data_IF_876007624327
#
_entry.id   IF_876007624327
#
_cell.length_a   1.000
_cell.length_b   1.000
_cell.length_c   1.000
_cell.angle_alpha   90.00
_cell.angle_beta   90.00
_cell.angle_gamma   90.00
#
_symmetry.space_group_name_H-M   'P 1'
#
loop_
_entity.id
_entity.type
_entity.pdbx_description
1 polymer ?
#
# COMPACT_ATOMS: atom_id res chain seq x y z
N UNK A 1 6.74 -34.11 7.73
CA UNK A 1 5.04 -33.67 7.30
C UNK A 1 4.46 -32.78 8.37
N UNK A 2 4.97 -31.42 8.57
CA UNK A 2 4.49 -30.58 9.27
C UNK A 2 4.87 -29.08 9.06
N UNK A 3 4.36 -28.55 7.76
CA UNK A 3 5.33 -27.13 7.88
C UNK A 3 4.23 -26.56 6.88
N UNK A 4 3.10 -26.44 7.15
CA UNK A 4 2.16 -25.96 6.38
C UNK A 4 1.10 -24.80 7.39
N UNK A 5 1.36 -24.79 8.77
CA UNK A 5 0.67 -24.16 9.58
C UNK A 5 1.36 -22.45 9.85
N UNK A 6 2.24 -21.92 9.55
CA UNK A 6 2.46 -20.97 9.71
C UNK A 6 2.28 -19.58 8.61
N UNK A 7 1.48 -19.66 8.00
CA UNK A 7 0.83 -18.85 7.52
C UNK A 7 -0.19 -17.73 8.06
N UNK A 8 -0.90 -18.41 8.61
CA UNK A 8 -2.02 -17.46 9.34
C UNK A 8 -1.77 -16.99 10.75
N UNK A 9 -1.97 -15.95 10.79
CA UNK A 9 -1.57 -15.39 12.16
C UNK A 9 -3.12 -15.06 12.88
N UNK A 10 -3.81 -15.35 14.20
CA UNK A 10 -4.45 -14.90 14.98
C UNK A 10 -4.94 -13.95 15.83
N UNK A 11 -5.80 -12.96 15.09
CA UNK A 11 -5.83 -11.50 15.86
C UNK A 11 -7.17 -11.11 17.02
N UNK A 12 -7.04 -11.12 18.14
CA UNK A 12 -8.37 -11.44 19.16
C UNK A 12 -8.89 -10.14 19.50
N UNK A 13 -9.50 -9.27 18.88
CA UNK A 13 -10.16 -7.93 19.29
C UNK A 13 -11.14 -7.87 20.22
N UNK A 14 -11.47 -7.10 20.96
CA UNK A 14 -12.47 -6.85 22.09
C UNK A 14 -13.42 -5.88 21.95
N UNK A 15 -14.43 -6.23 21.52
CA UNK A 15 -15.74 -5.12 20.85
C UNK A 15 -16.83 -5.13 21.90
N UNK A 16 -17.61 -4.13 21.83
CA UNK A 16 -18.65 -4.12 22.82
C UNK A 16 -19.72 -4.76 22.52
N UNK A 17 -20.62 -5.06 23.06
CA UNK A 17 -21.54 -6.36 22.86
C UNK A 17 -23.00 -5.69 22.39
N UNK A 18 -22.84 -4.55 22.28
CA UNK A 18 -23.84 -3.73 21.48
C UNK A 18 -23.47 -3.78 20.10
N UNK A 19 -22.01 -3.26 19.63
CA UNK A 19 -22.23 -3.89 18.70
C UNK A 19 -22.10 -5.16 17.82
N UNK A 20 -20.99 -5.78 18.30
CA UNK A 20 -21.01 -7.09 18.14
C UNK A 20 -22.84 -7.73 17.72
N UNK A 21 -23.65 -7.48 18.56
CA UNK A 21 -25.11 -7.98 18.18
C UNK A 21 -25.87 -7.32 17.26
N UNK A 22 -25.56 -5.74 17.30
CA UNK A 22 -26.19 -5.05 15.73
C UNK A 22 -25.53 -5.78 14.57
N UNK A 23 -24.36 -5.81 14.44
CA UNK A 23 -23.81 -6.63 13.36
C UNK A 23 -24.47 -7.94 12.64
N UNK A 24 -24.75 -8.42 13.96
CA UNK A 24 -24.95 -9.98 13.91
C UNK A 24 -26.44 -9.84 13.81
N UNK A 25 -27.17 -8.82 13.80
CA UNK A 25 -28.86 -8.89 13.81
C UNK A 25 -28.95 -8.21 12.09
N UNK A 26 -27.65 -7.50 11.87
CA UNK A 26 -27.83 -7.00 10.33
C UNK A 26 -27.17 -8.14 8.83
N UNK A 27 -26.75 -9.30 9.83
CA UNK A 27 -26.59 -10.41 8.69
C UNK A 27 -25.00 -10.16 8.46
N UNK A 28 -24.21 -9.35 8.74
CA UNK A 28 -22.69 -8.91 8.30
C UNK A 28 -21.31 -10.27 9.07
N UNK A 29 -21.14 -10.37 7.96
CA UNK A 29 -20.14 -11.52 8.41
C UNK A 29 -18.68 -10.79 9.00
N UNK A 30 -18.42 -10.41 10.29
CA UNK A 30 -17.66 -9.34 11.05
C UNK A 30 -16.43 -10.11 10.42
N UNK A 31 -16.08 -11.64 10.11
CA UNK A 31 -14.46 -11.83 9.82
C UNK A 31 -14.15 -11.71 8.63
N UNK A 32 -15.25 -11.27 7.24
CA UNK A 32 -15.02 -11.00 6.02
C UNK A 32 -14.56 -9.86 6.13
N UNK A 33 -15.44 -8.66 6.82
CA UNK A 33 -15.04 -7.79 7.07
C UNK A 33 -14.13 -7.06 7.60
N UNK A 34 -13.59 -7.83 8.52
CA UNK A 34 -11.94 -6.87 9.42
C UNK A 34 -11.18 -7.89 8.45
N UNK A 35 -11.38 -8.94 7.80
CA UNK A 35 -9.92 -9.28 7.28
C UNK A 35 -10.10 -8.07 5.99
N UNK A 36 -11.11 -7.69 5.26
CA UNK A 36 -10.83 -7.07 4.19
C UNK A 36 -10.63 -5.81 4.36
N UNK A 37 -10.90 -5.11 5.36
CA UNK A 37 -10.36 -3.98 6.34
C UNK A 37 -8.84 -4.05 6.22
N UNK A 38 -8.17 -5.11 7.03
CA UNK A 38 -6.86 -4.99 7.73
C UNK A 38 -6.07 -5.05 6.22
N UNK A 39 -6.62 -5.86 5.52
CA UNK A 39 -5.43 -5.74 3.88
C UNK A 39 -5.44 -4.79 3.38
N UNK A 40 -6.98 -3.69 3.28
CA UNK A 40 -6.94 -2.87 2.86
C UNK A 40 -5.79 -1.18 3.63
N UNK A 41 -5.75 -1.33 5.16
CA UNK A 41 -5.10 -0.86 5.64
C UNK A 41 -3.60 -1.11 5.44
N UNK A 42 -3.49 -2.47 5.45
CA UNK A 42 -1.98 -3.00 5.02
C UNK A 42 -1.48 -2.72 3.92
N UNK A 43 -1.95 -2.70 3.05
CA UNK A 43 -1.78 -2.21 1.60
C UNK A 43 -1.19 -0.62 1.39
N UNK A 44 -2.20 0.03 1.82
CA UNK A 44 -2.17 1.73 2.32
C UNK A 44 -0.65 1.97 3.22
N UNK A 45 -0.62 1.16 4.27
CA UNK A 45 0.65 1.59 4.69
C UNK A 45 2.06 1.41 4.25
N UNK A 46 2.06 0.02 3.08
CA UNK A 46 2.93 -0.18 2.31
C UNK A 46 3.29 0.90 1.48
N UNK A 47 2.01 1.12 0.73
CA UNK A 47 2.28 2.56 -0.48
C UNK A 47 3.14 3.64 -0.15
N UNK A 48 2.72 4.24 1.08
CA UNK A 48 3.02 5.39 2.19
C UNK A 48 4.61 5.02 2.00
N UNK A 49 4.50 3.68 2.46
CA UNK A 49 6.05 4.09 2.64
C UNK A 49 7.07 3.82 1.51
N UNK A 50 6.54 2.95 0.36
CA UNK A 50 7.18 2.97 -1.09
C UNK A 50 6.91 4.16 -1.75
N UNK A 51 6.34 4.94 -1.07
CA UNK A 51 6.22 6.77 -1.89
C UNK A 51 7.58 7.63 -1.26
N UNK A 52 7.29 7.41 0.37
CA UNK A 52 8.37 7.92 0.85
C UNK A 52 9.98 7.44 0.51
N UNK A 53 9.76 6.14 0.34
CA UNK A 53 10.99 5.66 -0.31
C UNK A 53 11.74 6.47 -1.93
N UNK A 54 10.74 6.73 -2.68
CA UNK A 54 10.96 7.27 -3.94
C UNK A 54 10.96 8.76 -3.72
N UNK A 55 10.21 9.50 -2.92
CA UNK A 55 10.71 10.50 -2.97
C UNK A 55 12.42 10.95 -2.05
N UNK A 56 12.78 9.86 -1.45
CA UNK A 56 14.33 10.04 -1.11
C UNK A 56 15.20 9.68 -1.84
N UNK A 57 14.29 8.88 -2.92
CA UNK A 57 15.44 8.63 -4.13
C UNK A 57 15.50 10.04 -5.34
N UNK A 58 14.69 10.36 -5.76
CA UNK A 58 14.12 11.42 -6.58
C UNK A 58 15.01 12.51 -6.16
N UNK A 59 14.96 12.61 -4.40
CA UNK A 59 15.48 14.09 -3.82
C UNK A 59 17.11 14.21 -3.87
N UNK A 60 17.50 12.78 -4.06
CA UNK A 60 19.18 12.71 -4.75
C UNK A 60 19.37 12.81 -6.28
N UNK A 61 18.46 13.05 -7.11
CA UNK A 61 18.89 13.30 -8.29
C UNK A 61 19.16 14.52 -8.47
N UNK A 62 20.37 14.82 -9.29
CA UNK A 62 20.59 16.35 -9.57
C UNK A 62 19.50 17.42 -9.98
N UNK A 63 19.05 18.24 -9.78
CA UNK A 63 18.10 19.13 -11.11
C UNK A 63 18.89 19.36 -11.83
N UNK A 64 17.82 18.95 -13.26
CA UNK A 64 18.47 18.99 -14.35
C UNK A 64 18.58 20.77 -15.20
N UNK A 65 19.49 20.61 -16.05
CA UNK A 65 20.26 21.97 -16.06
C UNK A 65 19.02 22.80 -16.96
N UNK A 66 19.20 23.67 -17.19
CA UNK A 66 17.77 24.67 -17.75
C UNK A 66 18.18 24.16 -19.54
N UNK A 67 16.92 24.01 -19.79
CA UNK A 67 17.49 23.58 -21.31
C UNK A 67 17.61 22.26 -21.79
N UNK A 68 17.94 21.06 -20.77
CA UNK A 68 18.04 20.19 -20.69
C UNK A 68 17.06 19.31 -21.70
N UNK A 69 15.96 19.26 -21.30
CA UNK A 69 14.67 18.57 -21.92
C UNK A 69 14.55 19.14 -23.17
N UNK A 70 15.07 20.37 -23.75
CA UNK A 70 15.14 20.81 -25.45
C UNK A 70 16.16 20.33 -26.21
N UNK A 71 17.26 20.25 -25.40
CA UNK A 71 18.14 19.96 -25.88
C UNK A 71 18.38 18.48 -25.95
N UNK A 72 18.07 17.26 -25.09
CA UNK A 72 18.02 16.31 -25.32
C UNK A 72 17.06 15.61 -26.46
N UNK A 73 15.97 16.04 -26.70
CA UNK A 73 15.30 15.97 -27.79
C UNK A 73 15.48 16.32 -29.27
N UNK A 74 16.21 17.85 -29.13
CA UNK A 74 16.79 18.24 -30.48
C UNK A 74 18.36 17.24 -30.81
N UNK A 75 19.02 16.83 -29.80
CA UNK A 75 20.16 15.62 -30.38
C UNK A 75 19.23 14.46 -30.48
N UNK A 76 18.46 13.44 -29.96
CA UNK A 76 17.84 12.47 -30.19
C UNK A 76 17.29 12.60 -31.81
N UNK A 77 17.15 14.11 -32.04
CA UNK A 77 16.02 13.96 -33.51
C UNK A 77 17.28 14.34 -34.80
N UNK A 78 18.69 14.69 -34.31
CA UNK A 78 19.50 15.23 -35.16
C UNK A 78 20.11 14.12 -35.55
N UNK A 79 20.48 13.15 -34.54
CA UNK A 79 21.18 12.15 -34.98
C UNK A 79 21.08 11.06 -35.94
N UNK A 80 19.83 11.07 -36.68
CA UNK A 80 19.20 10.22 -37.47
C UNK A 80 19.48 10.55 -38.81
#
# INVERSE_FOLDING_TARGET
MFTLCKLMSVISIRVDRKIKELLEKAGVDVSREVKQFLQELAWRVELKERLKELDERLSKIPEAPLGFSSESVREDRESH
#
